data_IF_635289113714
#
_entry.id   IF_635289113714
#
_cell.length_a   1.000
_cell.length_b   1.000
_cell.length_c   1.000
_cell.angle_alpha   90.00
_cell.angle_beta   90.00
_cell.angle_gamma   90.00
#
_symmetry.space_group_name_H-M   'P 1'
#
loop_
_entity.id
_entity.type
_entity.pdbx_description
1 polymer ?
#
# COMPACT_ATOMS: atom_id res chain seq x y z
N UNK A 1 -4.36 28.29 19.46
CA UNK A 1 -4.01 26.78 19.79
C UNK A 1 -4.91 26.30 17.88
N UNK A 2 -5.83 26.79 17.82
CA UNK A 2 -6.64 26.76 16.33
C UNK A 2 -5.69 27.36 14.84
N UNK A 3 -5.00 28.55 15.42
CA UNK A 3 -3.72 28.68 14.41
C UNK A 3 -2.72 28.16 14.10
N UNK A 4 -2.64 27.87 15.55
CA UNK A 4 -1.22 26.93 15.77
C UNK A 4 -1.60 25.16 15.19
N UNK A 5 -2.42 24.58 15.35
CA UNK A 5 -3.20 23.46 14.36
C UNK A 5 -2.82 23.83 12.78
N UNK A 6 -3.52 24.91 12.35
CA UNK A 6 -3.91 25.02 10.63
C UNK A 6 -2.37 25.16 10.53
N UNK A 7 -1.66 25.89 10.86
CA UNK A 7 0.18 26.17 11.02
C UNK A 7 0.80 24.80 10.35
N UNK A 8 0.46 24.31 11.80
CA UNK A 8 1.18 23.09 12.05
C UNK A 8 1.05 21.91 10.55
N UNK A 9 -0.47 21.79 10.42
CA UNK A 9 -1.09 21.12 9.11
C UNK A 9 -0.41 21.68 8.11
N UNK A 10 -0.39 22.94 7.88
CA UNK A 10 0.28 23.66 6.66
C UNK A 10 1.56 23.48 6.51
N UNK A 11 2.56 23.27 7.72
CA UNK A 11 4.37 23.28 7.57
C UNK A 11 4.08 22.04 7.28
N UNK A 12 3.31 20.73 7.72
CA UNK A 12 3.45 19.53 7.95
C UNK A 12 3.91 19.47 6.03
N UNK A 13 2.18 19.79 5.46
CA UNK A 13 1.82 19.68 4.28
C UNK A 13 3.28 19.97 3.22
N UNK A 14 3.63 21.35 3.34
CA UNK A 14 4.92 21.47 2.55
C UNK A 14 6.10 21.34 2.39
N UNK A 15 6.05 20.39 4.03
CA UNK A 15 7.33 19.76 4.24
C UNK A 15 7.08 18.20 3.26
N UNK A 16 6.35 17.69 3.52
CA UNK A 16 5.55 16.40 2.45
C UNK A 16 6.22 16.93 1.58
N UNK A 17 5.44 17.77 0.77
CA UNK A 17 5.62 17.98 -0.90
C UNK A 17 6.89 18.85 -0.95
N UNK A 18 7.78 18.98 -0.29
CA UNK A 18 9.48 19.45 -0.51
C UNK A 18 10.51 18.03 -0.82
N UNK A 19 10.05 17.33 0.51
CA UNK A 19 10.33 15.67 0.08
C UNK A 19 9.95 15.33 -0.94
N UNK A 20 8.94 15.18 -1.22
CA UNK A 20 8.26 14.00 -3.06
C UNK A 20 9.63 14.66 -3.47
N UNK A 21 9.26 16.28 -3.51
CA UNK A 21 9.54 16.74 -4.77
C UNK A 21 11.90 16.09 -4.79
N UNK A 22 12.24 16.43 -3.63
CA UNK A 22 13.59 16.20 -3.76
C UNK A 22 13.93 14.57 -3.86
N UNK A 23 12.85 13.82 -3.58
CA UNK A 23 13.18 12.49 -4.10
C UNK A 23 12.89 12.11 -5.33
N UNK A 24 11.46 12.76 -6.17
CA UNK A 24 11.96 12.78 -7.75
C UNK A 24 13.48 13.17 -8.64
N UNK A 25 13.84 14.68 -7.53
CA UNK A 25 14.80 15.31 -8.50
C UNK A 25 16.11 14.15 -8.48
N UNK A 26 16.21 13.27 -7.36
CA UNK A 26 17.42 12.17 -7.47
C UNK A 26 17.24 11.00 -7.86
N UNK A 27 16.45 11.05 -9.11
CA UNK A 27 16.36 9.68 -10.07
C UNK A 27 16.91 9.44 -10.85
N UNK A 28 16.89 8.42 -11.25
CA UNK A 28 18.45 8.33 -12.79
C UNK A 28 17.40 9.29 -13.72
N UNK A 29 16.56 8.64 -13.81
CA UNK A 29 15.72 9.35 -15.28
C UNK A 29 15.83 10.70 -15.43
N UNK A 30 15.96 11.71 -13.98
CA UNK A 30 15.91 12.73 -14.35
C UNK A 30 17.81 13.31 -14.73
N UNK A 31 18.73 12.82 -13.77
CA UNK A 31 19.70 12.79 -14.52
C UNK A 31 20.50 12.49 -15.78
N UNK A 32 19.78 11.70 -16.00
CA UNK A 32 19.91 11.35 -18.09
C UNK A 32 19.20 12.42 -18.76
N UNK A 33 18.04 13.01 -17.99
CA UNK A 33 17.45 14.16 -18.97
C UNK A 33 18.29 15.44 -18.60
N UNK A 34 18.78 15.41 -17.35
CA UNK A 34 19.74 16.78 -17.58
C UNK A 34 21.34 16.39 -18.47
N UNK A 35 21.62 14.99 -17.93
CA UNK A 35 22.62 14.51 -19.53
C UNK A 35 22.29 15.46 -21.06
N UNK A 36 21.18 14.98 -21.13
CA UNK A 36 20.71 15.13 -22.49
C UNK A 36 20.40 16.40 -22.82
N UNK A 37 20.60 17.70 -21.83
CA UNK A 37 20.66 19.10 -22.07
C UNK A 37 19.12 19.98 -22.26
N UNK A 38 17.96 18.94 -21.61
CA UNK A 38 16.80 19.30 -21.73
C UNK A 38 16.46 20.79 -21.10
N UNK A 39 15.74 21.94 -21.24
CA UNK A 39 15.56 22.54 -20.90
C UNK A 39 14.94 23.02 -18.95
N UNK A 40 15.40 23.65 -18.49
CA UNK A 40 15.24 23.63 -16.44
C UNK A 40 13.38 23.60 -16.76
N UNK A 41 13.09 24.17 -16.93
CA UNK A 41 11.26 24.15 -17.14
C UNK A 41 10.32 22.84 -17.66
N UNK A 42 11.01 22.50 -18.67
CA UNK A 42 10.79 20.98 -18.73
C UNK A 42 10.90 19.77 -18.03
N UNK A 43 12.49 19.89 -17.24
CA UNK A 43 12.53 18.79 -16.70
C UNK A 43 12.04 19.05 -15.28
N UNK A 44 11.99 19.93 -14.72
CA UNK A 44 11.05 19.93 -13.51
C UNK A 44 9.56 20.03 -13.95
N UNK A 45 8.92 20.49 -14.82
CA UNK A 45 7.41 20.31 -14.47
C UNK A 45 7.45 18.85 -15.71
N UNK A 46 7.78 18.35 -16.21
CA UNK A 46 7.70 16.80 -16.46
C UNK A 46 8.36 15.68 -16.15
N UNK A 47 9.44 15.52 -15.31
CA UNK A 47 10.25 14.91 -15.43
C UNK A 47 10.22 14.86 -13.56
N UNK A 48 10.36 15.66 -12.89
CA UNK A 48 10.36 15.95 -11.70
C UNK A 48 9.11 16.00 -11.05
N UNK A 49 8.00 17.20 -11.41
CA UNK A 49 6.38 17.23 -10.76
C UNK A 49 5.14 15.63 -11.28
N UNK A 50 5.16 15.68 -12.78
CA UNK A 50 4.48 15.10 -13.35
C UNK A 50 4.26 13.40 -12.53
N UNK A 51 5.60 12.69 -12.32
CA UNK A 51 5.67 11.45 -11.39
C UNK A 51 4.71 12.02 -9.82
N UNK A 52 5.42 12.71 -9.44
CA UNK A 52 5.18 13.35 -7.67
C UNK A 52 3.71 13.39 -7.61
N UNK A 53 3.23 14.32 -8.75
CA UNK A 53 1.42 14.96 -8.89
C UNK A 53 0.18 13.73 -8.14
N UNK A 54 0.24 12.70 -8.37
CA UNK A 54 -0.09 11.62 -7.42
C UNK A 54 -0.53 11.07 -6.55
N UNK A 55 0.64 11.66 -5.81
CA UNK A 55 1.18 11.53 -4.21
C UNK A 55 0.77 12.82 -3.86
N UNK A 56 1.02 14.15 -4.10
CA UNK A 56 0.80 15.42 -4.04
C UNK A 56 -1.29 16.01 -3.83
N UNK A 57 -1.73 15.01 -4.97
CA UNK A 57 -2.55 15.03 -5.08
C UNK A 57 -3.73 14.07 -3.84
N UNK A 58 -2.86 13.03 -3.91
CA UNK A 58 -3.64 12.16 -2.55
C UNK A 58 -3.35 12.88 -1.15
N UNK A 59 -2.22 13.99 -0.73
CA UNK A 59 -2.08 13.90 0.47
C UNK A 59 -3.18 15.40 0.66
N UNK A 60 -2.99 16.30 -0.69
CA UNK A 60 -4.05 17.49 -0.67
C UNK A 60 -5.40 16.85 0.18
N UNK A 61 -5.86 15.75 -0.92
CA UNK A 61 -7.14 15.12 -0.36
C UNK A 61 -7.37 15.08 0.80
N UNK A 62 -6.56 13.96 1.59
CA UNK A 62 -6.40 13.72 2.75
C UNK A 62 -6.27 14.78 3.66
N UNK A 63 -5.87 15.87 3.52
CA UNK A 63 -5.39 17.17 4.65
C UNK A 63 -6.86 17.83 3.94
N UNK A 64 -8.08 18.01 2.75
CA UNK A 64 -8.95 18.21 2.56
C UNK A 64 -10.24 17.30 4.03
N UNK A 65 -10.24 16.35 3.59
CA UNK A 65 -11.19 15.14 4.43
C UNK A 65 -10.98 15.28 6.27
N UNK A 66 -9.19 15.98 6.50
CA UNK A 66 -9.45 15.97 7.89
C UNK A 66 -9.68 17.62 8.09
N UNK A 67 -9.42 18.58 7.25
CA UNK A 67 -10.09 19.86 7.86
C UNK A 67 -11.60 19.59 8.25
N UNK A 68 -12.47 18.96 6.98
CA UNK A 68 -13.72 18.86 7.19
C UNK A 68 -14.37 18.45 8.40
N UNK A 69 -13.48 16.98 9.12
CA UNK A 69 -13.63 16.70 10.41
C UNK A 69 -12.87 17.65 11.67
N UNK A 70 -12.13 18.14 11.17
CA UNK A 70 -11.65 19.71 12.04
C UNK A 70 -13.28 20.70 12.45
N UNK A 71 -13.61 20.65 11.81
CA UNK A 71 -14.42 22.02 11.49
C UNK A 71 -16.16 21.90 12.40
N UNK A 72 -16.03 20.77 12.48
CA UNK A 72 -17.28 20.56 13.34
C UNK A 72 -16.72 20.50 14.96
N UNK A 73 -15.81 20.36 15.33
CA UNK A 73 -15.25 20.85 16.70
C UNK A 73 -15.21 22.25 16.63
N UNK A 74 -14.57 22.96 15.72
CA UNK A 74 -14.87 24.57 15.53
C UNK A 74 -15.90 25.46 15.62
N UNK A 75 -17.07 24.82 15.34
CA UNK A 75 -18.17 25.07 15.06
C UNK A 75 -18.99 25.16 16.61
N UNK A 76 -18.50 24.42 17.57
CA UNK A 76 -18.88 23.98 18.86
C UNK A 76 -17.87 25.31 20.01
N UNK A 77 -16.91 24.63 19.41
CA UNK A 77 -15.80 25.88 19.70
C UNK A 77 -16.10 27.46 20.42
N UNK A 78 -16.24 27.84 18.61
CA UNK A 78 -16.89 29.27 18.29
C UNK A 78 -18.38 29.61 18.66
N UNK A 79 -18.83 28.73 18.89
CA UNK A 79 -20.54 28.94 18.92
C UNK A 79 -21.04 29.28 18.00
N UNK A 80 -20.48 28.97 16.48
CA UNK A 80 -21.27 29.63 14.95
C UNK A 80 -21.88 28.46 14.35
N UNK A 81 -23.00 28.80 14.60
CA UNK A 81 -24.23 28.25 13.81
C UNK A 81 -23.82 27.14 12.85
N UNK A 82 -23.82 26.16 12.77
CA UNK A 82 -23.36 25.04 11.36
C UNK A 82 -24.18 23.82 11.63
N UNK A 83 -23.40 22.62 11.04
CA UNK A 83 -23.82 21.46 11.07
C UNK A 83 -23.36 20.81 12.20
N UNK A 84 -21.95 21.11 12.52
CA UNK A 84 -21.39 20.70 13.65
C UNK A 84 -22.24 21.02 14.85
N UNK A 85 -22.64 22.34 15.31
CA UNK A 85 -23.64 22.55 15.82
C UNK A 85 -24.85 21.19 16.51
N UNK A 86 -25.68 21.04 15.22
CA UNK A 86 -26.65 20.12 15.15
C UNK A 86 -25.77 18.78 15.32
N UNK A 87 -24.87 18.72 14.81
CA UNK A 87 -24.39 17.43 15.23
C UNK A 87 -24.39 17.01 16.92
N UNK A 88 -23.66 18.22 17.24
CA UNK A 88 -23.27 18.05 18.75
C UNK A 88 -24.81 18.10 19.79
N UNK A 89 -25.80 18.34 19.32
CA UNK A 89 -27.05 18.84 19.91
C UNK A 89 -27.45 17.45 19.52
N UNK A 90 -27.76 16.44 18.60
CA UNK A 90 -28.29 14.99 18.48
C UNK A 90 -27.58 14.18 19.31
N UNK A 91 -26.19 14.45 19.28
CA UNK A 91 -25.58 13.41 20.12
C UNK A 91 -25.83 13.77 21.38
N UNK A 92 -25.99 15.08 22.15
CA UNK A 92 -27.21 15.00 23.37
C UNK A 92 -28.14 14.55 23.85
N UNK A 93 -29.23 14.65 22.27
CA UNK A 93 -30.19 14.15 23.13
C UNK A 93 -30.82 13.13 22.52
N UNK A 94 -29.71 12.35 21.77
CA UNK A 94 -29.56 10.98 21.54
C UNK A 94 -30.82 10.88 20.02
N UNK A 95 -30.79 11.36 19.82
CA UNK A 95 -31.82 11.77 18.10
C UNK A 95 -30.82 10.91 17.03
N UNK A 96 -31.11 9.49 17.14
CA UNK A 96 -30.54 9.02 16.36
C UNK A 96 -31.02 9.19 14.72
N UNK A 97 -32.41 9.39 14.78
CA UNK A 97 -32.49 9.57 12.98
C UNK A 97 -31.62 11.00 12.82
N UNK A 98 -31.58 11.97 13.66
CA UNK A 98 -30.36 13.06 13.09
C UNK A 98 -28.90 12.70 13.06
N UNK A 99 -29.01 11.68 13.76
CA UNK A 99 -27.35 11.45 13.93
C UNK A 99 -27.07 10.54 12.60
N UNK A 100 -27.84 9.77 12.20
CA UNK A 100 -27.72 8.84 11.14
C UNK A 100 -27.86 9.75 9.66
N UNK A 101 -29.02 10.72 9.67
CA UNK A 101 -29.15 11.53 8.55
C UNK A 101 -27.90 12.70 8.10
N UNK A 102 -27.55 13.09 9.58
CA UNK A 102 -26.10 13.53 9.41
C UNK A 102 -24.82 12.85 8.68
N UNK A 103 -24.52 11.93 9.34
CA UNK A 103 -23.72 10.72 9.00
C UNK A 103 -23.67 10.66 7.43
N UNK A 104 -24.72 10.22 6.89
CA UNK A 104 -25.18 9.53 5.66
C UNK A 104 -25.04 11.04 4.71
N UNK A 105 -25.33 12.26 5.17
CA UNK A 105 -24.98 13.42 4.53
C UNK A 105 -23.47 13.77 4.40
N UNK A 106 -22.74 13.24 5.36
CA UNK A 106 -21.17 13.76 5.37
C UNK A 106 -20.55 12.49 4.33
N UNK A 107 -21.15 10.88 4.33
CA UNK A 107 -21.07 10.23 3.57
C UNK A 107 -20.56 10.34 2.28
N UNK A 108 -21.77 11.45 2.22
CA UNK A 108 -21.75 11.11 0.56
C UNK A 108 -21.39 12.34 -0.20
N UNK A 109 -21.13 13.69 1.28
CA UNK A 109 -20.10 14.89 0.61
C UNK A 109 -18.36 14.06 0.33
N UNK A 110 -18.22 13.06 1.41
CA UNK A 110 -16.64 12.44 1.36
C UNK A 110 -17.14 11.33 -0.18
N UNK A 111 -17.87 11.12 -0.49
CA UNK A 111 -18.26 10.35 -2.02
C UNK A 111 -18.16 11.33 -2.90
N UNK A 112 -18.59 12.17 -3.15
CA UNK A 112 -18.09 13.23 -4.01
C UNK A 112 -16.46 14.01 -3.92
N UNK A 113 -16.29 14.09 -2.74
CA UNK A 113 -14.55 14.50 -2.73
C UNK A 113 -13.68 13.43 -3.35
N UNK A 114 -13.86 12.66 -3.13
CA UNK A 114 -13.21 11.28 -3.27
C UNK A 114 -13.45 11.00 -5.28
N UNK A 115 -14.43 11.13 -5.30
CA UNK A 115 -15.03 11.37 -6.84
C UNK A 115 -14.32 12.14 -8.07
N UNK A 116 -14.46 13.27 -6.95
CA UNK A 116 -13.60 14.52 -7.77
C UNK A 116 -12.52 14.81 -8.13
N UNK A 117 -11.63 13.66 -7.10
CA UNK A 117 -10.19 13.59 -6.81
C UNK A 117 -10.16 12.26 -8.02
N UNK A 118 -10.86 11.69 -8.45
CA UNK A 118 -10.70 10.88 -9.24
C UNK A 118 -10.42 11.54 -10.00
N UNK A 119 -11.39 12.30 -10.80
CA UNK A 119 -11.25 13.39 -11.90
C UNK A 119 -10.04 13.90 -12.30
N UNK A 120 -9.56 14.41 -10.70
CA UNK A 120 -8.30 15.51 -10.82
C UNK A 120 -7.28 14.58 -11.29
N UNK A 121 -6.85 12.82 -11.28
CA UNK A 121 -6.12 12.28 -11.18
C UNK A 121 -6.13 12.02 -13.14
N UNK A 122 -7.68 12.06 -13.27
CA UNK A 122 -7.78 11.43 -15.14
C UNK A 122 -7.17 12.72 -15.92
N UNK A 123 -7.34 13.73 -15.21
CA UNK A 123 -6.68 15.30 -16.21
C UNK A 123 -5.35 15.32 -15.83
N UNK A 124 -4.82 15.00 -14.95
CA UNK A 124 -3.42 15.40 -14.16
C UNK A 124 -2.25 14.43 -14.94
N UNK A 125 -2.97 13.24 -15.32
CA UNK A 125 -1.98 11.80 -15.44
C UNK A 125 -2.88 11.27 -16.63
N UNK A 126 -2.86 11.82 -18.13
CA UNK A 126 -3.27 10.45 -19.04
C UNK A 126 -2.98 9.21 -19.58
N UNK A 127 -1.68 8.88 -18.36
CA UNK A 127 -0.70 7.52 -19.15
C UNK A 127 -1.84 6.25 -18.56
N UNK A 128 -2.68 6.95 -17.19
CA UNK A 128 -4.11 5.84 -17.26
C UNK A 128 -4.56 4.97 -18.22
N UNK A 129 -4.71 6.15 -19.11
CA UNK A 129 -5.63 6.00 -20.89
C UNK A 129 -5.37 4.97 -21.65
N UNK A 130 -3.94 4.40 -21.55
CA UNK A 130 -3.12 3.61 -22.77
C UNK A 130 -2.93 2.81 -22.25
N UNK A 131 -3.47 1.64 -21.75
CA UNK A 131 -2.91 0.25 -22.19
C UNK A 131 -4.05 -0.88 -22.08
N UNK A 132 -5.07 -0.22 -23.10
CA UNK A 132 -5.41 -1.61 -24.27
C UNK A 132 -4.36 -1.82 -25.01
N UNK A 133 -3.38 -1.90 -24.67
CA UNK A 133 -2.78 -3.45 -25.38
C UNK A 133 -2.74 -4.76 -25.05
N UNK A 134 -3.50 -5.35 -25.41
CA UNK A 134 -4.39 -6.96 -25.68
C UNK A 134 -2.74 -7.18 -26.48
N UNK A 135 -1.51 -7.76 -25.90
CA UNK A 135 -0.49 -8.05 -25.96
C UNK A 135 -0.98 -9.43 -26.70
N UNK A 136 -1.44 -9.56 -27.65
CA UNK A 136 -1.54 -11.20 -28.62
C UNK A 136 -0.49 -11.76 -29.21
N UNK A 137 -0.16 -12.65 -27.84
CA UNK A 137 1.51 -13.04 -28.17
C UNK A 137 1.06 -14.21 -29.29
N UNK A 138 1.28 -13.55 -30.77
CA UNK A 138 1.25 -14.45 -32.12
C UNK A 138 2.26 -15.64 -32.19
N UNK A 139 1.72 -17.17 -31.69
CA UNK A 139 2.84 -17.93 -32.07
C UNK A 139 3.27 -18.27 -33.62
N UNK A 140 5.01 -17.55 -33.17
CA UNK A 140 5.80 -17.90 -34.58
C UNK A 140 5.03 -19.05 -35.77
N UNK A 141 4.33 -18.98 -36.57
CA UNK A 141 3.91 -19.90 -37.18
C UNK A 141 4.92 -20.69 -38.12
N UNK A 142 5.79 -21.04 -37.88
CA UNK A 142 6.97 -21.62 -38.48
C UNK A 142 6.37 -22.13 -40.35
N UNK A 143 6.33 -21.58 -41.16
CA UNK A 143 5.71 -21.52 -42.71
C UNK A 143 7.25 -21.77 -43.48
N UNK A 144 7.83 -23.26 -43.43
CA UNK A 144 8.94 -23.76 -44.16
C UNK A 144 8.85 -23.16 -45.31
N UNK A 145 10.10 -22.46 -45.98
CA UNK A 145 10.49 -21.80 -47.49
C UNK A 145 11.95 -22.93 -47.44
N UNK A 146 11.66 -23.96 -48.32
CA UNK A 146 12.66 -24.37 -49.09
C UNK A 146 12.74 -23.66 -50.31
N UNK A 147 14.05 -23.07 -50.32
CA UNK A 147 14.79 -22.35 -51.67
C UNK A 147 15.85 -22.41 -51.70
N UNK A 148 16.23 -23.79 -52.37
CA UNK A 148 17.75 -24.20 -53.03
C UNK A 148 18.84 -23.16 -52.94
N UNK A 149 19.87 -23.77 -53.17
CA UNK A 149 21.16 -23.94 -54.36
C UNK A 149 22.00 -22.50 -53.43
N UNK A 150 23.48 -22.65 -53.10
CA UNK A 150 24.52 -22.08 -52.93
C UNK A 150 25.64 -22.71 -52.23
N UNK A 151 26.43 -23.77 -52.50
CA UNK A 151 28.11 -23.70 -52.38
C UNK A 151 28.32 -22.48 -51.46
N UNK A 152 28.45 -22.84 -50.28
CA UNK A 152 29.46 -22.23 -49.50
C UNK A 152 30.07 -22.79 -48.34
N UNK A 153 30.86 -23.47 -48.58
CA UNK A 153 32.15 -24.38 -47.24
C UNK A 153 32.69 -23.61 -46.93
N UNK A 154 32.75 -22.71 -45.83
CA UNK A 154 33.68 -22.33 -44.83
C UNK A 154 33.81 -22.74 -43.04
N UNK A 155 34.50 -23.31 -42.73
CA UNK A 155 35.03 -24.09 -41.48
C UNK A 155 34.21 -23.92 -40.23
N UNK A 156 34.38 -25.51 -39.96
CA UNK A 156 33.67 -25.90 -38.50
C UNK A 156 35.26 -24.49 -37.69
N UNK A 157 33.92 -23.44 -36.72
CA UNK A 157 34.62 -23.52 -35.32
C UNK A 157 33.95 -23.72 -34.15
N UNK A 158 34.28 -24.93 -33.96
CA UNK A 158 33.58 -25.52 -33.03
C UNK A 158 34.65 -24.73 -31.09
N UNK A 159 33.00 -24.39 -30.74
CA UNK A 159 33.47 -23.36 -29.52
C UNK A 159 32.13 -23.66 -28.82
N UNK A 160 31.93 -24.57 -27.55
CA UNK A 160 31.42 -24.51 -26.44
C UNK A 160 30.02 -24.94 -26.76
N UNK A 161 29.72 -26.63 -27.10
CA UNK A 161 28.72 -27.46 -26.05
C UNK A 161 27.67 -26.51 -25.16
N UNK A 162 26.75 -26.25 -25.73
CA UNK A 162 25.58 -25.90 -24.38
C UNK A 162 25.10 -27.42 -23.48
N UNK A 163 25.37 -26.89 -22.18
CA UNK A 163 25.04 -27.89 -21.24
C UNK A 163 23.98 -28.66 -21.47
N UNK A 164 23.89 -30.17 -21.96
CA UNK A 164 22.45 -30.89 -21.98
C UNK A 164 21.80 -30.31 -21.09
N UNK A 165 20.26 -30.04 -21.39
CA UNK A 165 19.22 -30.10 -20.71
C UNK A 165 19.15 -30.69 -19.85
N UNK A 166 19.15 -30.29 -18.03
CA UNK A 166 19.29 -31.13 -16.94
C UNK A 166 17.80 -31.71 -16.80
N UNK A 167 17.15 -32.91 -17.23
CA UNK A 167 16.37 -33.23 -16.92
C UNK A 167 15.88 -32.71 -15.00
N UNK A 168 15.06 -32.10 -14.75
CA UNK A 168 14.81 -31.88 -13.32
C UNK A 168 14.68 -32.77 -12.65
N UNK A 169 15.33 -32.88 -11.89
CA UNK A 169 15.54 -34.13 -10.82
C UNK A 169 14.49 -34.43 -9.78
N UNK A 170 13.34 -33.68 -9.98
CA UNK A 170 12.66 -33.72 -9.35
C UNK A 170 10.89 -34.81 -9.70
N UNK A 171 11.27 -35.72 -11.06
CA UNK A 171 10.50 -36.65 -10.69
C UNK A 171 10.53 -37.75 -9.04
N UNK A 172 9.03 -37.54 -8.76
CA UNK A 172 8.96 -37.91 -7.81
C UNK A 172 8.61 -39.41 -7.95
N UNK A 173 9.23 -40.22 -7.39
CA UNK A 173 9.10 -41.67 -7.55
C UNK A 173 7.60 -42.29 -7.16
N UNK A 174 6.80 -42.90 -7.73
CA UNK A 174 5.94 -43.86 -7.68
C UNK A 174 5.69 -43.48 -6.33
N UNK A 175 4.78 -42.98 -5.28
CA UNK A 175 4.57 -43.36 -4.10
C UNK A 175 4.38 -44.75 -3.85
N UNK A 176 4.90 -45.83 -3.00
CA UNK A 176 4.84 -46.65 -2.40
C UNK A 176 3.45 -46.90 -1.73
N UNK A 177 2.21 -47.98 -2.13
CA UNK A 177 0.78 -48.69 -1.80
C UNK A 177 1.18 -48.11 -0.48
N UNK A 178 0.93 -47.23 0.73
CA UNK A 178 0.92 -47.24 2.12
C UNK A 178 -0.49 -47.49 2.44
N UNK A 179 -0.82 -48.33 3.35
CA UNK A 179 -1.91 -48.49 4.07
C UNK A 179 -2.76 -47.05 4.71
N UNK A 180 -3.81 -46.95 4.81
CA UNK A 180 -4.44 -45.55 5.30
C UNK A 180 -3.57 -45.29 6.47
N UNK A 181 -3.42 -45.86 7.35
CA UNK A 181 -2.83 -45.79 9.01
C UNK A 181 -1.50 -45.40 8.71
N UNK A 182 -0.94 -45.50 8.16
CA UNK A 182 0.68 -45.61 7.57
C UNK A 182 0.83 -43.92 7.00
N UNK A 183 -0.73 -43.68 6.18
CA UNK A 183 -0.59 -42.04 5.83
C UNK A 183 -1.03 -41.03 6.81
N UNK A 184 -1.64 -41.67 7.44
CA UNK A 184 -2.15 -40.66 8.93
C UNK A 184 -0.50 -40.32 9.60
N UNK A 185 0.09 -41.45 9.99
CA UNK A 185 1.00 -41.57 10.68
C UNK A 185 1.98 -40.77 10.32
N UNK A 186 2.34 -40.72 9.18
CA UNK A 186 3.39 -39.78 8.42
C UNK A 186 3.01 -38.60 7.86
N UNK A 187 2.01 -38.50 8.07
CA UNK A 187 0.72 -36.79 8.13
C UNK A 187 1.18 -36.05 8.97
N UNK A 188 1.10 -36.89 10.27
CA UNK A 188 1.07 -35.90 11.67
C UNK A 188 2.23 -35.93 12.38
N UNK A 189 3.38 -37.12 11.79
CA UNK A 189 4.61 -36.70 12.80
C UNK A 189 5.32 -35.78 11.59
N UNK A 190 4.83 -35.73 9.68
CA UNK A 190 5.59 -34.56 9.30
C UNK A 190 4.99 -33.10 9.53
N UNK A 191 3.46 -32.81 10.19
CA UNK A 191 3.04 -31.95 10.81
C UNK A 191 3.81 -31.13 11.63
N UNK A 192 4.13 -32.12 13.16
CA UNK A 192 5.12 -31.74 13.91
C UNK A 192 6.11 -31.19 13.85
N UNK A 193 6.42 -32.17 12.90
CA UNK A 193 8.40 -31.45 12.46
C UNK A 193 8.01 -30.27 12.05
N UNK A 194 7.29 -29.86 11.08
CA UNK A 194 6.76 -28.46 10.48
C UNK A 194 6.76 -27.51 11.20
N UNK A 195 5.57 -27.73 12.56
CA UNK A 195 5.80 -27.00 13.78
C UNK A 195 6.59 -26.64 14.43
N UNK A 196 7.60 -27.93 14.52
CA UNK A 196 9.07 -27.31 15.56
C UNK A 196 9.70 -27.06 14.47
N UNK A 197 10.05 -26.83 13.36
CA UNK A 197 10.66 -25.81 12.56
C UNK A 197 10.15 -24.40 12.73
N UNK A 198 9.08 -24.57 12.46
CA UNK A 198 8.68 -23.19 12.54
C UNK A 198 9.04 -22.21 14.10
N UNK A 199 8.82 -23.19 15.40
CA UNK A 199 9.53 -22.47 16.63
C UNK A 199 10.40 -21.86 16.71
N UNK A 200 11.12 -22.48 16.23
CA UNK A 200 12.82 -22.09 15.81
C UNK A 200 13.26 -21.37 14.69
N UNK A 201 12.54 -20.99 13.65
CA UNK A 201 12.46 -19.87 12.87
C UNK A 201 11.89 -18.65 13.79
N UNK A 202 11.07 -18.78 14.58
CA UNK A 202 10.68 -17.95 15.28
C UNK A 202 11.45 -17.02 15.86
N UNK A 203 12.80 -18.14 16.88
CA UNK A 203 13.92 -17.24 17.22
C UNK A 203 14.73 -16.65 16.52
N UNK A 204 14.86 -17.44 15.03
CA UNK A 204 15.73 -16.62 14.23
C UNK A 204 15.16 -14.89 14.06
N UNK A 205 13.65 -14.85 13.61
CA UNK A 205 13.74 -13.74 13.05
C UNK A 205 13.54 -12.64 14.87
N UNK A 206 13.24 -13.36 15.53
CA UNK A 206 13.64 -12.26 16.69
C UNK A 206 14.35 -11.69 16.81
N UNK A 207 15.93 -12.49 16.51
CA UNK A 207 17.00 -12.29 16.57
C UNK A 207 17.49 -11.35 15.59
N UNK A 208 16.89 -11.32 14.22
CA UNK A 208 16.87 -10.82 13.69
C UNK A 208 16.27 -8.67 13.51
N UNK A 209 15.00 -9.42 14.44
CA UNK A 209 14.41 -7.95 14.92
C UNK A 209 15.02 -6.92 15.65
N UNK A 210 15.61 -7.58 16.55
CA UNK A 210 16.68 -6.70 17.55
C UNK A 210 18.05 -5.76 16.85
N UNK A 211 18.50 -6.79 15.65
CA UNK A 211 19.53 -6.33 14.89
C UNK A 211 18.68 -4.88 14.22
N UNK A 212 17.70 -4.49 14.27
CA UNK A 212 16.91 -3.08 13.32
C UNK A 212 16.41 -2.67 14.90
N UNK A 213 16.75 -1.02 15.09
CA UNK A 213 17.03 -0.20 15.86
C UNK A 213 15.58 0.35 16.07
N UNK A 214 15.10 0.28 14.41
CA UNK A 214 13.56 1.04 14.15
C UNK A 214 12.52 -0.05 13.94
N UNK A 215 12.88 -1.18 14.12
CA UNK A 215 11.52 -1.94 14.09
C UNK A 215 11.46 -2.56 15.37
N UNK A 216 12.94 -2.22 16.47
CA UNK A 216 12.26 -2.62 18.22
C UNK A 216 11.56 -1.55 18.48
N UNK A 217 11.48 -0.28 18.39
CA UNK A 217 10.66 1.43 18.57
C UNK A 217 9.22 0.96 18.03
N UNK A 218 9.00 0.22 16.65
CA UNK A 218 7.67 -0.11 16.18
C UNK A 218 7.05 -1.33 17.22
N UNK A 219 7.99 -2.10 17.77
CA UNK A 219 7.34 -3.55 17.87
C UNK A 219 6.86 -3.07 19.92
N UNK A 220 8.17 -2.13 20.30
CA UNK A 220 8.04 -1.70 21.40
C UNK A 220 6.37 -0.63 21.59
N UNK A 221 6.38 0.15 20.28
CA UNK A 221 4.75 0.93 20.50
C UNK A 221 3.50 -0.22 20.52
N UNK A 222 3.87 -0.78 19.43
CA UNK A 222 2.62 -2.06 19.21
C UNK A 222 2.11 -2.56 20.73
N UNK A 223 3.38 -3.55 21.05
CA UNK A 223 3.21 -3.76 22.76
C UNK A 223 2.29 -2.49 23.49
N UNK A 224 3.05 -1.45 23.47
CA UNK A 224 2.39 -0.37 24.92
C UNK A 224 1.20 -0.57 24.18
N UNK A 225 0.83 -0.31 22.96
CA UNK A 225 -0.54 0.07 22.68
C UNK A 225 -1.78 -1.36 22.83
N UNK A 226 -0.90 -2.43 22.55
CA UNK A 226 -2.20 -4.02 23.10
C UNK A 226 -2.54 -3.59 24.34
N UNK A 227 -1.35 -3.51 25.17
CA UNK A 227 -1.15 -3.60 26.76
C UNK A 227 -2.03 -2.62 27.56
N UNK A 228 -1.97 -1.28 27.09
CA UNK A 228 -3.31 -0.49 27.44
C UNK A 228 -4.39 -0.75 26.80
N UNK A 229 -4.90 -0.75 25.65
CA UNK A 229 -5.78 -1.20 25.53
C UNK A 229 -6.46 -3.13 26.29
N UNK A 230 -5.68 -3.57 26.49
CA UNK A 230 -6.09 -4.75 27.63
C UNK A 230 -6.61 -4.28 28.76
N UNK A 231 -5.20 -3.19 29.36
CA UNK A 231 -5.58 -2.83 30.92
C UNK A 231 -6.83 -2.21 31.18
N UNK A 232 -7.41 -1.19 29.95
CA UNK A 232 -8.41 -0.31 29.91
C UNK A 232 -9.50 -1.33 29.79
N UNK A 233 -9.58 -1.74 29.34
CA UNK A 233 -10.95 -3.46 29.04
C UNK A 233 -10.90 -3.71 30.17
N UNK A 234 -9.56 -4.54 31.28
CA UNK A 234 -10.02 -5.19 32.26
C UNK A 234 -10.51 -3.99 33.58
N UNK A 235 -9.76 -3.02 32.99
CA UNK A 235 -9.92 -1.98 34.62
C UNK A 235 -11.10 -1.40 34.78
N UNK A 236 -11.61 -0.91 33.54
CA UNK A 236 -13.19 -0.44 33.80
C UNK A 236 -14.21 -1.09 34.20
N UNK A 237 -14.72 -0.52 35.33
CA UNK A 237 -15.66 -1.31 36.06
C UNK A 237 -16.77 -1.17 35.03
N UNK A 238 -17.37 -2.52 34.19
CA UNK A 238 -18.22 -2.35 33.57
C UNK A 238 -20.49 -2.82 33.89
N UNK A 239 -19.99 -2.57 35.57
CA UNK A 239 -21.08 -3.20 36.44
C UNK A 239 -21.48 -1.75 36.99
N UNK A 240 -20.50 -0.49 36.87
CA UNK A 240 -20.75 0.75 37.38
C UNK A 240 -21.18 1.77 36.18
N UNK A 241 -20.44 1.64 34.99
CA UNK A 241 -20.92 1.71 33.69
C UNK A 241 -22.49 1.53 32.88
N UNK A 242 -22.87 0.37 33.33
CA UNK A 242 -24.25 -0.51 33.14
C UNK A 242 -25.14 0.21 34.21
N UNK A 243 -24.89 0.69 35.32
CA UNK A 243 -25.76 1.17 35.90
C UNK A 243 -25.87 2.38 36.05
N UNK A 244 -25.16 3.51 35.54
CA UNK A 244 -24.99 4.73 34.62
C UNK A 244 -25.71 5.36 33.25
N UNK A 245 -25.84 4.55 33.20
CA UNK A 245 -27.24 4.10 31.40
C UNK A 245 -28.47 3.52 31.82
N UNK A 246 -28.94 3.29 33.07
CA UNK A 246 -30.05 3.04 33.29
C UNK A 246 -30.77 4.32 34.27
#
# INVERSE_FOLDING_TARGET
>A
PFLSIFISGFFFSAYTWRSLFLIYSQEDYVDMAKARGLPHRMLERRHILRPGLPAVLTSFALMLVVLWQEIIALEKFFDVAGIGRLFYAAIRSFDMPMILGLVVSFAYLLAITVFALDLAYAVVDPRVRITSEGHTVRPATGKGRRRGLGRFRLSFRSSRAGKPFQKNPKARPPTPGYSVAERVQSAFSGLVARLGKGARGLGRTAKQIAQYPSAVIGLAIIMTMICTSIATVILIPYDEAVGAWR
#
